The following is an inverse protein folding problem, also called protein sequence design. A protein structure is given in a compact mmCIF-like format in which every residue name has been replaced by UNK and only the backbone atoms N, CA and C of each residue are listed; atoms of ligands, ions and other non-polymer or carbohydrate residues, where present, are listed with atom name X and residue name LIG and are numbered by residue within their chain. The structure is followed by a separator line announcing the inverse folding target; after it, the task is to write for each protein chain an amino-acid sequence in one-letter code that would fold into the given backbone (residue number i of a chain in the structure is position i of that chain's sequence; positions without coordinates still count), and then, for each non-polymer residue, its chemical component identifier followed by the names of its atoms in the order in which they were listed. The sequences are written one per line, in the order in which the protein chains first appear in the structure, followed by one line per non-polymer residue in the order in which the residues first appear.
data_IF_457956989333
#
_entry.id   IF_457956989333
#
_cell.length_a   1.000
_cell.length_b   1.000
_cell.length_c   1.000
_cell.angle_alpha   90.00
_cell.angle_beta   90.00
_cell.angle_gamma   90.00
#
_symmetry.space_group_name_H-M   'P 1'
#
loop_
_entity.id
_entity.type
_entity.pdbx_description
1 polymer ?
#
# COMPACT_ATOMS: atom_id res chain seq x y z
N UNK A 1 -1.02 -2.70 -14.73
CA UNK A 1 -0.72 -3.83 -14.18
C UNK A 1 -1.60 -4.27 -12.56
N UNK A 2 -1.66 -5.52 -12.48
CA UNK A 2 -2.53 -5.67 -11.14
C UNK A 2 -1.57 -6.61 -10.47
N UNK A 3 -1.13 -6.83 -9.37
CA UNK A 3 -0.03 -7.28 -8.60
C UNK A 3 -0.26 -7.42 -7.25
N UNK A 4 0.19 -8.89 -6.91
CA UNK A 4 0.02 -9.15 -5.29
C UNK A 4 1.09 -9.06 -4.73
N UNK A 5 1.03 -8.28 -3.54
CA UNK A 5 2.48 -8.81 -2.32
C UNK A 5 1.87 -9.58 -1.37
N UNK A 6 2.38 -10.46 -0.86
CA UNK A 6 2.11 -11.12 0.10
C UNK A 6 3.41 -11.30 1.11
N UNK A 7 3.38 -12.31 1.89
CA UNK A 7 3.79 -12.70 2.80
C UNK A 7 3.50 -12.50 4.88
N UNK A 8 4.37 -13.26 5.55
CA UNK A 8 3.36 -13.95 6.75
C UNK A 8 3.60 -12.85 7.86
N UNK A 9 2.77 -12.67 9.17
CA UNK A 9 2.73 -11.46 9.72
C UNK A 9 4.56 -11.38 9.74
N UNK A 10 4.79 -9.61 10.40
CA UNK A 10 6.28 -8.93 10.21
C UNK A 10 7.45 -9.40 9.29
N UNK A 11 6.77 -10.04 8.24
CA UNK A 11 7.72 -10.33 6.83
C UNK A 11 8.30 -8.86 6.13
N UNK A 12 7.76 -7.85 6.71
CA UNK A 12 8.16 -6.42 5.76
C UNK A 12 7.60 -5.68 4.51
N UNK A 13 6.05 -6.45 4.28
CA UNK A 13 5.10 -5.59 3.12
C UNK A 13 5.20 -4.22 3.24
N UNK A 14 4.64 -3.62 4.42
CA UNK A 14 4.47 -2.15 4.10
C UNK A 14 6.02 -1.50 3.53
N UNK A 15 7.27 -1.79 4.20
CA UNK A 15 8.33 -1.42 4.22
C UNK A 15 8.26 -1.69 3.16
N UNK A 16 8.72 -2.58 1.87
CA UNK A 16 8.61 -2.67 0.76
C UNK A 16 7.95 -1.86 0.18
N UNK A 17 6.11 -1.73 0.12
CA UNK A 17 5.58 -1.22 -0.50
C UNK A 17 5.70 -0.13 -0.22
N UNK A 18 6.37 0.80 0.97
CA UNK A 18 6.99 1.67 0.88
C UNK A 18 7.99 2.46 0.06
N UNK A 19 8.75 1.59 -0.03
CA UNK A 19 10.05 1.54 -0.87
C UNK A 19 9.76 2.10 -2.47
N UNK A 20 8.55 0.76 -2.92
CA UNK A 20 8.46 1.15 -4.36
C UNK A 20 7.62 2.47 -4.10
N UNK A 21 6.50 2.89 -3.47
CA UNK A 21 5.99 4.45 -3.65
C UNK A 21 7.09 5.32 -3.64
N UNK A 22 8.10 5.41 -3.05
CA UNK A 22 8.96 6.32 -2.96
C UNK A 22 9.71 6.20 -4.53
N UNK A 23 10.04 4.69 -5.23
CA UNK A 23 10.53 4.83 -6.32
C UNK A 23 9.57 5.18 -7.85
N UNK A 24 8.76 5.08 -7.48
CA UNK A 24 7.43 5.63 -8.11
C UNK A 24 7.22 7.05 -8.18
N UNK A 25 7.70 7.41 -6.95
CA UNK A 25 7.25 9.01 -6.93
C UNK A 25 8.28 9.58 -7.82
N UNK A 26 9.63 8.96 -7.41
CA UNK A 26 11.00 9.59 -8.51
C UNK A 26 10.81 9.42 -10.11
N UNK A 27 10.37 8.32 -10.24
CA UNK A 27 10.33 7.60 -11.66
C UNK A 27 9.10 8.01 -12.29
N UNK A 28 7.83 8.17 -12.14
CA UNK A 28 6.51 8.79 -13.12
C UNK A 28 5.90 10.20 -12.28
N UNK A 29 5.08 10.95 -12.96
CA UNK A 29 4.16 11.77 -12.53
C UNK A 29 2.96 11.26 -11.76
N UNK A 30 2.54 9.99 -12.10
CA UNK A 30 1.35 9.28 -11.77
C UNK A 30 0.78 9.38 -10.43
N UNK A 31 -0.10 9.30 -10.31
CA UNK A 31 -1.09 9.95 -8.80
C UNK A 31 -1.22 8.50 -8.02
N UNK A 32 -0.55 8.41 -6.97
CA UNK A 32 -0.96 7.30 -5.74
C UNK A 32 -1.98 7.11 -4.73
N UNK A 33 -2.80 6.66 -4.98
CA UNK A 33 -3.45 5.90 -4.28
C UNK A 33 -3.12 4.84 -3.23
N UNK A 34 -3.45 5.34 -1.80
CA UNK A 34 -2.97 3.84 -0.82
C UNK A 34 -3.71 4.10 0.53
N UNK A 35 -3.69 3.28 0.98
CA UNK A 35 -4.91 3.00 3.01
C UNK A 35 -3.76 2.71 3.26
N UNK A 36 -2.40 2.15 3.35
CA UNK A 36 -1.67 2.06 4.07
C UNK A 36 -1.41 3.39 4.95
N UNK A 37 -0.69 3.01 6.36
CA UNK A 37 -0.60 3.99 7.06
C UNK A 37 0.00 4.47 7.00
N UNK A 38 0.42 5.46 6.04
CA UNK A 38 1.86 6.15 5.55
C UNK A 38 1.91 7.56 6.66
N UNK A 39 2.99 8.14 6.34
CA UNK A 39 3.21 9.49 6.17
C UNK A 39 3.47 10.62 5.14
N UNK A 40 2.69 11.26 4.80
CA UNK A 40 2.84 11.54 3.64
C UNK A 40 3.78 12.72 3.56
N UNK A 41 4.29 13.34 5.03
CA UNK A 41 5.27 14.22 4.90
C UNK A 41 6.75 13.56 4.65
N UNK A 42 7.26 12.67 5.60
CA UNK A 42 8.54 12.30 5.28
C UNK A 42 8.30 11.24 4.36
N UNK A 43 7.46 10.41 3.37
CA UNK A 43 7.90 9.83 2.63
C UNK A 43 7.83 10.80 1.60
N UNK A 44 7.38 11.89 0.77
CA UNK A 44 7.94 12.82 -0.36
C UNK A 44 9.00 13.50 0.30
N UNK A 45 9.36 13.50 1.37
CA UNK A 45 10.81 14.03 2.03
C UNK A 45 12.24 13.36 1.83
N UNK A 46 11.77 11.90 2.14
CA UNK A 46 13.05 11.20 1.64
C UNK A 46 12.92 11.15 -0.09
N UNK A 47 11.91 10.94 -0.55
CA UNK A 47 11.41 10.40 -2.22
C UNK A 47 12.84 11.64 -2.83
N UNK A 48 11.98 12.88 -2.20
CA UNK A 48 13.31 14.12 -2.73
C UNK A 48 14.68 13.79 -2.09
N UNK A 49 15.15 12.98 -1.32
CA UNK A 49 16.74 12.74 -1.11
C UNK A 49 16.87 13.16 0.59
N UNK A 50 16.15 13.55 1.20
CA UNK A 50 16.19 13.57 2.66
C UNK A 50 16.67 14.94 3.22
N UNK A 51 17.11 15.82 2.12
CA UNK A 51 17.37 17.15 2.51
C UNK A 51 16.44 18.06 1.31
N UNK A 52 15.89 19.24 2.12
CA UNK A 52 14.66 19.69 1.02
C UNK A 52 15.52 21.21 0.48
N UNK A 53 16.24 20.13 -0.45
CA UNK A 53 16.81 20.98 -1.94
C UNK A 53 16.21 21.58 -2.77
N UNK A 54 15.02 21.18 -3.00
CA UNK A 54 13.56 21.45 -4.04
C UNK A 54 12.88 21.25 -3.71
N UNK A 55 11.68 22.75 -3.03
CA UNK A 55 10.52 22.85 -2.14
C UNK A 55 9.71 22.47 -3.27
N UNK A 56 9.92 22.52 -4.64
CA UNK A 56 8.62 22.58 -5.53
C UNK A 56 8.22 21.11 -5.90
N UNK A 57 9.61 20.34 -6.19
CA UNK A 57 9.89 18.79 -6.03
C UNK A 57 8.88 18.03 -5.03
N UNK A 58 9.13 18.62 -3.93
CA UNK A 58 8.67 18.13 -2.65
C UNK A 58 6.82 18.14 -2.63
N UNK A 59 6.60 19.66 -3.16
CA UNK A 59 5.44 20.13 -3.06
C UNK A 59 4.44 19.22 -4.28
N UNK A 60 5.03 19.11 -5.10
CA UNK A 60 4.71 18.40 -6.71
C UNK A 60 4.08 16.47 -6.38
N UNK A 61 5.34 16.07 -5.31
CA UNK A 61 5.10 14.94 -4.62
C UNK A 61 4.02 14.38 -4.33
N UNK A 62 3.63 15.71 -3.18
CA UNK A 62 2.57 15.55 -2.03
C UNK A 62 1.15 15.13 -2.59
N UNK A 63 1.06 16.65 -3.67
CA UNK A 63 0.03 16.79 -4.87
C UNK A 63 -0.57 15.40 -5.35
N UNK A 64 0.48 14.37 -5.78
CA UNK A 64 0.10 12.98 -6.18
C UNK A 64 -0.18 12.32 -5.08
N UNK A 65 -0.21 12.39 -3.82
CA UNK A 65 -0.49 10.73 -3.02
C UNK A 65 -1.61 11.70 -2.14
N UNK A 66 -2.61 10.41 -2.37
CA UNK A 66 -3.86 10.40 -2.08
C UNK A 66 -4.03 8.95 -1.00
N UNK A 67 -4.60 9.42 0.70
CA UNK A 67 -4.88 8.97 1.27
C UNK A 67 -6.36 8.15 1.78
N UNK A 68 -6.55 6.83 1.62
CA UNK A 68 -8.00 6.68 1.96
C UNK A 68 -7.54 6.87 3.87
N UNK A 69 -8.23 6.96 4.20
CA UNK A 69 -8.26 7.55 5.74
C UNK A 69 -9.79 7.42 6.31
N UNK A 70 -9.55 6.46 7.77
CA UNK A 70 -11.00 6.22 8.76
C UNK A 70 -10.42 7.65 9.75
N UNK A 71 -11.44 8.27 9.80
CA UNK A 71 -11.36 9.15 11.03
C UNK A 71 -12.74 9.02 11.74
N UNK A 72 -13.30 8.22 11.84
CA UNK A 72 -14.73 7.74 12.49
C UNK A 72 -14.65 7.71 13.92
N UNK A 73 -15.61 8.26 14.77
CA UNK A 73 -16.12 8.41 16.28
C UNK A 73 -14.63 9.26 16.81
N UNK A 74 -14.24 8.64 18.00
CA UNK A 74 -13.40 9.28 19.04
C UNK A 74 -11.85 9.45 18.22
N UNK A 75 -12.03 9.90 16.86
CA UNK A 75 -11.00 9.65 15.78
C UNK A 75 -10.35 11.15 16.28
N UNK A 76 -11.21 12.21 16.30
CA UNK A 76 -10.12 13.79 17.02
C UNK A 76 -8.85 13.74 17.26
N UNK A 77 -8.40 12.65 18.22
CA UNK A 77 -6.85 12.13 18.21
C UNK A 77 -6.48 11.54 16.93
N UNK A 78 -6.99 10.43 16.31
CA UNK A 78 -5.80 10.12 15.02
C UNK A 78 -5.95 10.92 14.31
N UNK A 79 -6.51 12.08 14.10
CA UNK A 79 -6.52 13.47 13.39
C UNK A 79 -5.44 14.11 13.17
N UNK A 80 -5.27 14.13 14.76
CA UNK A 80 -4.98 15.26 15.46
C UNK A 80 -3.45 14.50 15.67
N UNK A 81 -2.95 13.42 15.92
CA UNK A 81 -1.47 12.81 15.73
C UNK A 81 -1.34 12.67 14.27
N UNK A 82 -2.35 12.45 13.54
CA UNK A 82 -2.32 12.41 11.93
C UNK A 82 -1.42 14.00 11.11
N UNK A 83 -2.14 14.97 11.82
CA UNK A 83 -1.83 16.68 11.25
C UNK A 83 -0.30 16.70 12.16
N UNK A 84 0.04 16.10 13.04
CA UNK A 84 0.94 16.41 14.01
C UNK A 84 2.05 15.63 13.37
N UNK A 85 2.22 14.91 12.58
CA UNK A 85 3.37 13.86 12.26
C UNK A 85 3.44 14.42 10.20
N UNK A 86 1.93 14.75 9.76
CA UNK A 86 1.81 15.39 8.76
C UNK A 86 1.32 16.68 8.34
N UNK A 87 1.95 18.11 8.90
CA UNK A 87 1.56 19.02 8.93
C UNK A 87 1.58 19.90 7.21
N UNK A 88 2.22 19.56 6.45
CA UNK A 88 2.53 19.90 5.14
C UNK A 88 1.72 19.52 4.39
N UNK A 89 1.05 18.26 4.14
CA UNK A 89 -0.05 17.11 3.48
C UNK A 89 -1.15 17.82 4.15
N UNK A 90 -1.61 18.22 5.52
CA UNK A 90 -2.95 18.63 6.16
C UNK A 90 -3.14 19.82 5.47
N UNK A 91 -2.11 20.99 5.64
CA UNK A 91 -2.29 22.35 5.05
C UNK A 91 -2.37 22.15 3.74
N UNK A 92 -2.11 21.14 2.88
CA UNK A 92 -2.12 21.54 1.71
C UNK A 92 -3.66 20.56 1.01
N UNK A 93 -3.70 19.60 1.88
CA UNK A 93 -5.43 19.32 1.67
C UNK A 93 -6.32 20.45 1.83
N UNK A 94 -6.28 20.68 2.97
CA UNK A 94 -7.10 22.26 3.16
C UNK A 94 -7.28 23.06 2.16
N UNK A 95 -6.30 23.32 1.03
CA UNK A 95 -6.00 24.52 0.34
C UNK A 95 -6.78 23.81 -0.88
N UNK A 96 -6.74 22.85 -1.62
CA UNK A 96 -7.24 21.47 -2.32
C UNK A 96 -8.31 20.82 -2.26
N UNK A 97 -9.13 21.24 -0.72
CA UNK A 97 -10.45 20.58 -0.92
C UNK A 97 -11.55 20.60 -1.70
N UNK A 98 -12.14 19.85 -2.70
CA UNK A 98 -13.17 19.73 -3.11
C UNK A 98 -14.17 18.78 -2.65
N UNK A 99 -15.10 19.24 -2.07
CA UNK A 99 -16.45 18.63 -1.24
C UNK A 99 -17.21 17.93 -2.95
N UNK A 100 -16.78 18.53 -4.22
CA UNK A 100 -17.51 17.83 -5.41
C UNK A 100 -17.20 17.11 -5.82
N UNK A 101 -15.52 17.10 -6.13
CA UNK A 101 -14.58 16.38 -6.96
C UNK A 101 -13.63 15.24 -5.41
N UNK A 102 -14.32 14.16 -5.21
CA UNK A 102 -13.73 13.68 -4.16
C UNK A 102 -12.52 12.95 -4.41
N UNK A 103 -12.19 12.45 -5.58
CA UNK A 103 -11.41 11.81 -6.21
C UNK A 103 -10.02 12.83 -6.56
N UNK A 104 -10.21 13.85 -6.17
CA UNK A 104 -8.60 14.78 -6.57
C UNK A 104 -8.14 15.33 -5.16
N UNK A 105 -9.06 14.85 -4.15
CA UNK A 105 -9.03 15.08 -2.59
C UNK A 105 -7.65 14.11 -2.16
N UNK A 106 -6.58 15.06 -1.33
CA UNK A 106 -5.42 14.28 -0.94
C UNK A 106 -6.51 13.30 0.56
N UNK A 107 -6.45 13.69 0.72
CA UNK A 107 -7.39 12.65 1.93
C UNK A 107 -8.67 12.43 1.55
N UNK A 108 -8.98 11.01 1.53
CA UNK A 108 -10.30 10.13 1.32
C UNK A 108 -10.60 9.67 2.03
N UNK A 109 -11.85 10.26 2.59
CA UNK A 109 -12.53 9.55 3.68
C UNK A 109 -13.33 7.96 3.91
N UNK A 110 -12.80 7.35 4.58
CA UNK A 110 -13.40 5.60 4.39
C UNK A 110 -14.36 5.55 4.44
N UNK A 111 -15.68 6.86 4.77
CA UNK A 111 -16.85 6.60 5.64
C UNK A 111 -16.83 5.49 6.75
N UNK A 112 -18.18 5.26 7.11
CA UNK A 112 -18.47 4.22 7.72
C UNK A 112 -17.81 2.62 7.55
N UNK A 113 -17.62 1.37 8.10
CA UNK A 113 -17.35 0.16 7.18
C UNK A 113 -16.43 -0.25 6.26
N UNK A 114 -15.41 1.37 6.21
CA UNK A 114 -14.79 1.13 5.13
C UNK A 114 -15.47 1.47 3.21
N UNK A 115 -16.40 1.89 3.66
CA UNK A 115 -17.32 2.31 2.11
C UNK A 115 -16.30 2.93 0.93
N UNK A 116 -15.76 3.56 1.26
CA UNK A 116 -15.00 4.58 0.15
C UNK A 116 -13.73 3.50 -0.33
N UNK A 117 -13.06 3.07 0.14
CA UNK A 117 -12.37 2.07 -0.05
C UNK A 117 -12.85 0.76 -0.95
N UNK A 118 -13.45 -0.05 -0.23
CA UNK A 118 -14.67 -1.00 -1.22
C UNK A 118 -14.46 -0.88 -2.59
N UNK A 119 -15.04 0.93 -2.96
CA UNK A 119 -15.11 1.60 -4.26
C UNK A 119 -14.05 2.17 -4.58
N UNK A 120 -13.25 1.82 -4.32
CA UNK A 120 -12.12 2.70 -4.82
C UNK A 120 -11.79 3.35 -6.02
N UNK A 121 -12.07 2.39 -6.81
CA UNK A 121 -12.18 2.61 -8.16
C UNK A 121 -13.08 3.84 -8.82
N UNK A 122 -14.12 4.34 -7.97
CA UNK A 122 -14.72 5.29 -8.00
C UNK A 122 -14.30 6.53 -7.63
N UNK A 123 -13.33 6.56 -6.50
CA UNK A 123 -12.48 7.63 -6.34
C UNK A 123 -10.89 7.70 -6.49
N UNK A 124 -10.72 6.77 -7.76
CA UNK A 124 -9.18 6.80 -7.97
C UNK A 124 -9.36 7.51 -9.70
N UNK A 125 -8.54 8.39 -10.09
CA UNK A 125 -8.31 9.07 -11.22
C UNK A 125 -7.56 7.65 -12.43
N UNK A 126 -7.71 8.09 -13.32
CA UNK A 126 -7.40 6.86 -14.30
C UNK A 126 -5.65 7.46 -14.13
N UNK A 127 -4.70 6.44 -15.06
CA UNK A 127 -3.38 6.24 -14.77
C UNK A 127 -2.92 6.30 -13.41
N UNK A 128 -3.25 5.84 -12.79
CA UNK A 128 -3.21 5.68 -11.30
C UNK A 128 -2.25 4.38 -10.09
N UNK A 129 -1.66 4.67 -9.63
CA UNK A 129 -0.68 3.60 -9.03
C UNK A 129 -1.34 3.44 -7.64
N UNK A 130 -1.99 2.16 -7.31
CA UNK A 130 -2.62 2.07 -6.29
C UNK A 130 -2.55 1.03 -5.40
N UNK A 131 -1.96 1.44 -4.22
CA UNK A 131 -1.77 -0.01 -2.89
C UNK A 131 -2.71 -0.19 -2.31
N UNK A 132 -3.51 -1.10 -1.98
CA UNK A 132 -4.37 -1.62 -1.08
C UNK A 132 -3.61 -2.89 0.25
N UNK A 133 -3.59 -2.42 1.61
CA UNK A 133 -3.28 -3.12 2.44
C UNK A 133 -4.44 -3.96 3.00
N UNK A 134 -4.21 -4.88 3.18
CA UNK A 134 -5.47 -6.02 4.20
C UNK A 134 -6.60 -6.13 2.87
N UNK A 135 -6.20 -6.36 1.29
CA UNK A 135 -6.82 -6.25 0.60
C UNK A 135 -8.14 -7.78 1.52
N UNK A 136 -7.97 -8.82 1.81
CA UNK A 136 -8.95 -9.83 1.94
C UNK A 136 -10.18 -8.71 2.70
N UNK A 137 -10.25 -7.59 3.15
CA UNK A 137 -11.47 -6.90 3.95
C UNK A 137 -11.97 -5.86 2.35
N UNK A 138 -11.88 -6.25 1.47
CA UNK A 138 -12.01 -4.86 0.08
C UNK A 138 -12.33 -6.40 -0.58
N UNK A 139 -11.26 -7.44 -1.03
CA UNK A 139 -11.81 -8.45 -1.96
C UNK A 139 -12.28 -9.72 -1.34
N UNK A 140 -12.10 -10.26 -0.08
CA UNK A 140 -12.53 -11.20 0.68
C UNK A 140 -13.76 -12.15 0.38
N UNK A 141 -13.88 -13.19 -0.27
CA UNK A 141 -14.16 -13.93 0.02
C UNK A 141 -15.94 -14.16 0.58
N UNK A 142 -16.18 -13.93 1.93
CA UNK A 142 -17.10 -13.62 2.91
C UNK A 142 -17.69 -12.34 2.84
N UNK A 143 -16.76 -10.98 2.91
CA UNK A 143 -17.20 -9.71 2.23
C UNK A 143 -18.25 -9.47 1.51
N UNK A 144 -18.38 -10.23 0.70
CA UNK A 144 -18.80 -10.03 -0.64
C UNK A 144 -20.12 -11.03 -0.46
N UNK A 145 -20.83 -11.37 0.38
CA UNK A 145 -22.23 -12.04 0.84
C UNK A 145 -22.76 -10.64 1.45
N UNK A 146 -21.73 -9.68 2.25
CA UNK A 146 -22.85 -9.38 2.96
C UNK A 146 -23.61 -7.53 1.90
N UNK A 147 -22.41 -7.57 1.35
CA UNK A 147 -22.79 -6.23 0.37
C UNK A 147 -23.39 -6.28 -1.10
N UNK A 148 -23.77 -7.43 -1.47
CA UNK A 148 -24.38 -7.63 -2.19
C UNK A 148 -23.33 -7.94 -3.55
N UNK A 149 -24.75 -8.81 -4.84
CA UNK A 149 -24.37 -9.01 -5.54
C UNK A 149 -24.01 -8.30 -7.17
N UNK A 150 -24.30 -7.39 -7.21
CA UNK A 150 -23.49 -5.83 -7.62
C UNK A 150 -22.28 -5.42 -7.59
N UNK A 151 -22.22 -4.61 -6.35
CA UNK A 151 -20.47 -4.40 -5.96
C UNK A 151 -19.74 -5.12 -6.21
N UNK A 152 -19.98 -6.50 -6.02
CA UNK A 152 -18.69 -7.47 -6.74
C UNK A 152 -18.61 -7.87 -7.94
N UNK A 153 -20.03 -7.76 -8.77
CA UNK A 153 -19.87 -7.66 -10.16
C UNK A 153 -19.00 -6.52 -10.76
N UNK A 154 -19.25 -5.48 -10.23
CA UNK A 154 -18.41 -4.27 -11.04
C UNK A 154 -17.07 -4.50 -10.63
N UNK A 155 -16.57 -4.63 -8.71
CA UNK A 155 -15.13 -4.73 -8.73
C UNK A 155 -14.45 -5.69 -9.38
N UNK A 156 -15.03 -6.82 -9.71
CA UNK A 156 -14.80 -7.50 -10.80
C UNK A 156 -14.45 -7.55 -12.32
N UNK A 157 -15.71 -6.60 -12.49
CA UNK A 157 -15.32 -5.96 -13.97
C UNK A 157 -13.76 -4.96 -14.21
N UNK A 158 -13.60 -4.31 -12.92
CA UNK A 158 -12.94 -3.67 -12.90
C UNK A 158 -11.30 -3.59 -12.65
N UNK A 159 -11.25 -5.19 -11.69
CA UNK A 159 -10.13 -5.88 -11.98
C UNK A 159 -9.82 -6.45 -12.97
N UNK A 160 -10.77 -6.67 -14.03
CA UNK A 160 -10.13 -7.34 -15.51
C UNK A 160 -9.98 -5.86 -16.54
N UNK A 161 -10.43 -4.91 -16.07
CA UNK A 161 -10.37 -3.73 -17.13
C UNK A 161 -9.52 -2.66 -16.64
N UNK A 162 -8.78 -3.00 -15.43
CA UNK A 162 -7.60 -1.91 -15.03
C UNK A 162 -6.98 -1.42 -16.06
N UNK A 163 -6.10 -2.27 -17.19
CA UNK A 163 -5.59 -2.11 -17.95
C UNK A 163 -5.52 -1.02 -19.04
N UNK A 164 -6.87 -1.06 -19.19
CA UNK A 164 -7.76 0.29 -20.52
C UNK A 164 -7.94 1.59 -19.24
N UNK A 165 -7.67 1.76 -18.03
CA UNK A 165 -7.63 3.33 -16.98
C UNK A 165 -6.39 3.56 -17.38
N UNK A 166 -4.97 2.07 -18.08
CA UNK A 166 -3.93 2.35 -17.04
C UNK A 166 -3.03 2.44 -16.17
N UNK A 167 -4.48 1.96 -15.12
CA UNK A 167 -4.28 1.66 -13.65
C UNK A 167 -3.34 0.51 -13.19
N UNK A 168 -2.15 0.76 -12.31
CA UNK A 168 -0.98 -0.60 -11.58
C UNK A 168 -1.56 -0.46 -10.13
N UNK A 169 -2.26 -1.70 -9.83
CA UNK A 169 -2.93 -2.28 -8.81
C UNK A 169 -1.72 -3.33 -8.05
N UNK A 170 -1.42 -3.02 -6.61
CA UNK A 170 -0.53 -2.96 -5.56
C UNK A 170 -1.66 -3.45 -4.79
N UNK A 171 -2.25 -5.39 -4.95
CA UNK A 171 -3.03 -5.70 -3.91
C UNK A 171 -1.98 -6.33 -2.33
N UNK A 172 -2.41 -5.80 -1.29
CA UNK A 172 -1.39 -6.66 -0.25
C UNK A 172 -2.30 -7.23 0.82
N UNK A 173 -1.95 -8.89 1.09
CA UNK A 173 -2.11 -9.47 1.18
C UNK A 173 -1.37 -10.24 2.60
N UNK A 174 -1.57 -11.19 3.76
CA UNK A 174 -1.13 -12.77 4.34
C UNK A 174 -0.91 -13.42 3.70
N UNK A 175 -2.12 -13.94 3.08
CA UNK A 175 -2.30 -15.04 2.60
C UNK A 175 -3.41 -15.11 1.07
N UNK A 176 -2.26 -15.19 -0.25
CA UNK A 176 -3.20 -15.35 -1.75
C UNK A 176 -4.82 -15.59 -1.74
N UNK A 177 -4.87 -16.93 -0.87
CA UNK A 177 -5.99 -17.52 -0.55
C UNK A 177 -7.26 -16.73 -0.18
N UNK A 178 -7.13 -15.88 0.64
CA UNK A 178 -8.23 -15.12 0.73
C UNK A 178 -8.65 -13.72 0.08
N UNK A 179 -8.11 -13.73 -0.89
CA UNK A 179 -8.52 -13.11 -2.39
C UNK A 179 -9.29 -14.24 -3.25
N UNK A 180 -10.49 -13.26 -3.62
CA UNK A 180 -11.65 -13.94 -4.73
C UNK A 180 -10.42 -14.28 -5.72
N UNK A 181 -11.12 -15.18 -6.45
CA UNK A 181 -10.49 -16.52 -7.24
C UNK A 181 -10.16 -15.93 -8.87
N UNK A 182 -11.34 -15.55 -8.85
CA UNK A 182 -11.50 -14.52 -10.32
C UNK A 182 -10.36 -13.52 -10.42
N UNK A 183 -10.05 -12.77 -9.40
CA UNK A 183 -8.83 -11.53 -9.41
C UNK A 183 -7.37 -12.27 -9.49
N UNK A 184 -7.24 -13.32 -8.14
CA UNK A 184 -6.11 -14.15 -8.51
C UNK A 184 -6.03 -14.55 -9.66
N UNK A 185 -6.75 -15.34 -10.59
CA UNK A 185 -6.45 -15.45 -11.90
C UNK A 185 -5.96 -14.29 -12.83
N UNK A 186 -6.26 -12.76 -12.51
CA UNK A 186 -6.27 -12.07 -13.63
C UNK A 186 -4.51 -11.37 -13.00
N UNK A 187 -4.15 -11.79 -12.58
CA UNK A 187 -2.77 -11.26 -11.38
C UNK A 187 -1.73 -11.31 -12.51
N UNK A 188 -0.48 -9.86 -12.59
CA UNK A 188 0.57 -10.35 -13.65
C UNK A 188 1.84 -10.25 -12.76
N UNK A 189 1.81 -9.93 -11.82
CA UNK A 189 2.66 -10.72 -10.65
C UNK A 189 2.92 -10.54 -9.39
N UNK A 190 3.45 -11.93 -8.86
CA UNK A 190 2.67 -12.00 -6.95
C UNK A 190 4.30 -12.13 -6.85
N UNK A 191 4.39 -11.21 -5.95
CA UNK A 191 5.91 -11.05 -5.10
C UNK A 191 5.11 -11.25 -3.14
N UNK A 192 6.16 -12.15 -3.53
CA UNK A 192 6.47 -12.71 -1.74
C UNK A 192 7.78 -12.44 -1.44
N UNK A 193 7.07 -11.24 -0.18
CA UNK A 193 8.16 -10.65 0.97
C UNK A 193 8.56 -11.68 1.61
N UNK A 194 9.82 -11.85 2.46
CA UNK A 194 10.30 -12.49 3.55
C UNK A 194 11.10 -11.96 4.03
N UNK A 195 11.56 -11.94 5.76
CA UNK A 195 12.42 -11.33 6.38
C UNK A 195 13.48 -12.43 6.55
N UNK A 196 14.71 -12.01 6.72
CA UNK A 196 15.15 -12.83 7.04
C UNK A 196 16.02 -13.04 8.48
N UNK A 197 15.34 -12.09 8.95
CA UNK A 197 15.78 -12.29 10.53
C UNK A 197 14.64 -13.94 11.09
N UNK A 198 13.62 -13.85 10.32
CA UNK A 198 12.23 -15.21 10.68
C UNK A 198 12.50 -16.20 9.77
N UNK A 199 13.27 -16.52 8.99
CA UNK A 199 13.41 -17.28 7.59
C UNK A 199 14.66 -17.90 7.43
N UNK A 200 14.87 -18.75 7.43
CA UNK A 200 16.12 -19.58 7.31
C UNK A 200 16.55 -18.94 5.67
N UNK A 201 17.70 -18.28 5.64
CA UNK A 201 18.34 -17.88 4.03
C UNK A 201 18.98 -19.05 3.67
N UNK A 202 19.27 -20.38 4.05
CA UNK A 202 20.45 -21.00 3.80
C UNK A 202 19.53 -22.33 2.73
N UNK A 203 19.62 -22.18 1.81
CA UNK A 203 18.64 -23.52 1.38
C UNK A 203 19.55 -24.98 1.33
N UNK A 204 20.59 -25.26 2.44
CA UNK A 204 21.13 -26.22 2.54
C UNK A 204 20.57 -26.82 3.87
N UNK A 205 19.85 -28.29 4.31
CA UNK A 205 19.14 -28.67 5.51
C UNK A 205 19.80 -28.95 6.45
N UNK A 206 21.59 -28.79 6.62
CA UNK A 206 22.27 -28.56 7.84
C UNK A 206 22.10 -27.26 8.15
N UNK A 207 22.06 -26.33 7.90
CA UNK A 207 21.75 -24.59 8.34
C UNK A 207 20.67 -24.26 8.40
N UNK A 208 19.38 -25.28 8.68
CA UNK A 208 18.22 -25.37 8.86
C UNK A 208 17.93 -24.40 10.64
N UNK A 209 17.67 -23.12 10.61
CA UNK A 209 17.36 -22.95 12.07
C UNK A 209 18.68 -21.88 12.13
N UNK A 210 19.95 -21.09 11.33
CA UNK A 210 20.42 -20.13 11.27
C UNK A 210 20.00 -18.85 11.05
N UNK A 211 19.81 -17.93 11.97
CA UNK A 211 19.28 -16.50 11.51
C UNK A 211 19.96 -15.71 10.84
N UNK A 212 20.20 -15.26 9.98
CA UNK A 212 20.90 -13.78 9.48
C UNK A 212 21.15 -13.03 11.17
N UNK A 213 22.42 -12.77 10.88
CA UNK A 213 22.87 -11.96 11.79
C UNK A 213 22.20 -10.15 11.28
N UNK A 214 21.92 -10.09 9.94
CA UNK A 214 21.44 -8.92 9.53
C UNK A 214 19.97 -8.75 8.97
N UNK A 215 19.09 -7.78 9.60
CA UNK A 215 18.27 -7.65 8.97
C UNK A 215 17.97 -7.28 7.62
N UNK A 216 17.36 -7.84 6.27
CA UNK A 216 16.83 -7.42 5.29
C UNK A 216 15.50 -8.15 4.47
N UNK A 217 14.92 -7.51 3.74
CA UNK A 217 14.20 -8.35 3.16
C UNK A 217 14.03 -8.97 1.99
N UNK A 218 13.72 -10.08 1.40
CA UNK A 218 13.95 -10.67 0.77
C UNK A 218 12.57 -11.27 -0.06
N UNK A 219 12.53 -10.28 -1.24
CA UNK A 219 11.60 -10.03 -2.69
C UNK A 219 11.67 -11.34 -3.64
N UNK A 220 10.59 -11.73 -3.76
CA UNK A 220 10.33 -12.95 -4.84
C UNK A 220 9.10 -12.76 -6.00
N UNK A 221 9.51 -12.60 -7.06
CA UNK A 221 8.77 -11.93 -8.27
C UNK A 221 8.26 -13.49 -8.79
N UNK A 222 7.15 -13.70 -8.95
CA UNK A 222 6.12 -15.49 -9.41
C UNK A 222 5.35 -14.53 -10.82
N UNK A 223 5.44 -15.41 -12.24
CA UNK A 223 4.43 -14.41 -12.99
C UNK A 223 3.43 -15.97 -12.68
N UNK A 224 1.32 -15.27 -12.85
CA UNK A 224 0.96 -16.35 -12.56
C UNK A 224 1.32 -17.39 -13.04
N UNK A 225 0.72 -18.21 -12.25
CA UNK A 225 1.32 -19.53 -12.57
C UNK A 225 2.27 -20.53 -12.70
N UNK A 226 3.75 -19.62 -12.52
CA UNK A 226 4.75 -20.15 -12.67
C UNK A 226 5.15 -20.40 -11.16
N UNK A 227 6.14 -21.86 -10.85
CA UNK A 227 6.52 -22.41 -9.19
C UNK A 227 8.00 -22.08 -9.18
N UNK A 228 8.57 -21.08 -10.27
CA UNK A 228 10.12 -20.96 -9.97
C UNK A 228 10.13 -19.35 -9.83
N UNK A 229 10.49 -18.46 -9.21
CA UNK A 229 10.79 -16.86 -9.05
C UNK A 229 11.42 -16.56 -10.14
N UNK A 230 10.84 -15.67 -10.83
CA UNK A 230 11.91 -14.83 -12.05
C UNK A 230 12.86 -13.70 -11.86
N UNK A 231 12.08 -13.26 -10.15
CA UNK A 231 13.28 -11.99 -9.80
C UNK A 231 13.33 -12.51 -8.52
N UNK A 232 14.94 -12.15 -8.04
CA UNK A 232 14.92 -12.01 -7.12
C UNK A 232 15.79 -10.82 -6.10
N UNK A 233 15.38 -10.68 -5.50
CA UNK A 233 16.38 -9.50 -4.81
C UNK A 233 16.16 -9.04 -3.13
N UNK A 234 17.32 -8.47 -2.88
CA UNK A 234 17.20 -8.03 -1.38
C UNK A 234 17.33 -6.47 -1.30
N UNK A 235 16.15 -6.40 0.16
CA UNK A 235 16.02 -5.12 -0.04
C UNK A 235 16.50 -4.49 1.66
N UNK A 236 17.70 -3.96 1.82
CA UNK A 236 17.74 -3.36 3.29
C UNK A 236 17.06 -2.30 3.82
N UNK A 237 17.27 -2.82 5.05
CA UNK A 237 16.35 -1.49 5.77
C UNK A 237 17.08 -0.47 6.15
N UNK A 238 16.50 0.87 5.37
CA UNK A 238 16.99 2.15 6.13
C UNK A 238 15.65 2.92 7.06
N UNK A 239 16.21 3.40 8.05
CA UNK A 239 15.63 4.16 8.93
C UNK A 239 14.90 5.24 8.67
N UNK A 240 14.96 5.79 7.76
CA UNK A 240 14.41 7.07 6.33
C UNK A 240 13.08 6.19 6.47
N UNK A 241 12.82 4.81 5.81
CA UNK A 241 11.83 4.06 5.03
C UNK A 241 11.05 4.06 5.97
N UNK A 242 11.44 3.84 7.50
CA UNK A 242 10.59 3.38 8.63
C UNK A 242 9.47 4.29 9.33
N UNK A 243 10.45 5.88 9.13
CA UNK A 243 10.05 6.92 9.32
C UNK A 243 8.63 7.61 8.69
N UNK A 244 8.27 6.49 7.55
CA UNK A 244 7.29 6.85 6.30
C UNK A 244 5.87 6.51 6.23
N UNK A 245 5.98 5.26 7.63
CA UNK A 245 4.92 4.62 7.66
C UNK A 245 4.63 4.18 9.08
N UNK A 246 3.50 4.11 9.52
CA UNK A 246 3.27 4.13 11.10
C UNK A 246 3.16 2.42 11.50
N UNK A 247 4.69 1.54 11.83
CA UNK A 247 4.90 0.21 11.86
C UNK A 247 3.90 -0.12 12.70
N UNK A 248 3.19 -1.03 12.89
CA UNK A 248 2.59 -1.41 14.56
C UNK A 248 3.17 -1.45 15.42
N UNK A 249 3.07 -0.48 16.29
CA UNK A 249 3.41 -0.87 18.29
C UNK A 249 2.19 -1.20 18.66
N UNK A 250 2.77 -2.16 19.23
CA UNK A 250 1.48 -3.03 19.95
C UNK A 250 1.42 -2.46 21.12
N UNK A 251 1.75 -0.70 21.49
CA UNK A 251 1.67 0.20 22.40
C UNK A 251 0.17 0.98 21.85
N UNK A 252 0.20 1.06 20.69
CA UNK A 252 -1.44 2.04 20.24
C UNK A 252 -2.56 1.43 20.51
N UNK A 253 -2.67 0.15 21.21
CA UNK A 253 -4.03 -0.89 20.97
C UNK A 253 -4.09 -0.88 23.02
N UNK A 254 -3.20 -0.44 23.54
CA UNK A 254 -3.49 -0.66 25.03
C UNK A 254 -3.35 0.98 25.72
N UNK A 255 -4.22 1.91 24.90
CA UNK A 255 -4.28 3.18 25.55
C UNK A 255 -5.56 4.02 25.03
#
# INVERSE_FOLDING_TARGET
MLNLITGKQRSGKSYCVVSMMIDYLRSCKRPIYTNLPINPDSLCHVACGGRLRNPALYHSYMLRMHVFVSFSGRSRANFVTFKKKNPDFVKLYHSTFDRKRISGNLLIPCGNDNYMIRQFWRYTQTNSIVFLDEVYEIFGSIDQLKHGKEARKEMLSYAKQHGHFKDDLFLITHDPADIDKIIRKSLNKQYVIQNSKYKNIFEHKALKGLRWPIQFFIVKGYEYGERESQDRYNVFPKQSIFNCYNSFNVSDFLA
#
